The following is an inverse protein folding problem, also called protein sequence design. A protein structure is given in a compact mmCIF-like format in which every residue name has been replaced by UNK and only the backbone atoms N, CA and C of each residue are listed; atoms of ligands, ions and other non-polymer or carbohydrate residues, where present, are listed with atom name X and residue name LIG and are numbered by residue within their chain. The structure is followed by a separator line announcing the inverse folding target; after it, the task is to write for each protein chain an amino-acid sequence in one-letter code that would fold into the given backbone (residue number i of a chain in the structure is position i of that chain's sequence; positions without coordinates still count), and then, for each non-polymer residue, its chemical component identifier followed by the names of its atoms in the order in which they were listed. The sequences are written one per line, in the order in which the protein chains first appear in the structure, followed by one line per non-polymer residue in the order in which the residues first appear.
data_IF_122463906276
#
_entry.id   IF_122463906276
#
_cell.length_a   1.000
_cell.length_b   1.000
_cell.length_c   1.000
_cell.angle_alpha   90.00
_cell.angle_beta   90.00
_cell.angle_gamma   90.00
#
_symmetry.space_group_name_H-M   'P 1'
#
loop_
_entity.id
_entity.type
_entity.pdbx_description
1 polymer ?
#
# COMPACT_ATOMS: atom_id res chain seq x y z
N UNK A 1 33.00 49.23 -13.50
CA UNK A 1 33.27 47.88 -13.65
C UNK A 1 31.62 47.57 -12.88
N UNK A 2 31.07 47.13 -13.61
CA UNK A 2 29.46 47.13 -13.55
C UNK A 2 29.27 45.25 -13.76
N UNK A 3 28.58 44.90 -12.88
CA UNK A 3 28.52 43.23 -13.13
C UNK A 3 27.39 43.43 -13.71
N UNK A 4 26.91 42.02 -14.87
CA UNK A 4 25.68 41.82 -15.56
C UNK A 4 24.39 41.26 -14.69
N UNK A 5 23.14 40.57 -15.28
CA UNK A 5 22.69 40.61 -13.99
C UNK A 5 21.80 38.93 -14.17
N UNK A 6 22.44 38.79 -13.03
CA UNK A 6 22.02 37.10 -12.75
C UNK A 6 21.09 36.40 -12.08
N UNK A 7 20.16 37.33 -11.83
CA UNK A 7 18.97 37.07 -10.90
C UNK A 7 17.53 37.12 -11.71
N UNK A 8 17.22 36.24 -12.46
CA UNK A 8 16.07 36.14 -12.68
C UNK A 8 15.49 34.64 -12.94
N UNK A 9 15.92 33.43 -12.57
CA UNK A 9 15.60 32.43 -12.51
C UNK A 9 15.07 32.36 -10.98
N UNK A 10 15.94 32.57 -9.88
CA UNK A 10 15.18 32.19 -8.62
C UNK A 10 13.96 33.28 -8.67
N UNK A 11 13.65 34.39 -9.38
CA UNK A 11 12.87 35.20 -9.25
C UNK A 11 11.61 34.36 -10.08
N UNK A 12 11.80 33.53 -11.03
CA UNK A 12 10.52 32.37 -11.63
C UNK A 12 9.78 31.51 -11.20
N UNK A 13 10.74 30.65 -10.18
CA UNK A 13 10.24 30.11 -8.82
C UNK A 13 9.54 30.97 -7.36
N UNK A 14 10.34 31.61 -7.48
CA UNK A 14 10.33 32.71 -6.17
C UNK A 14 8.40 33.49 -6.42
N UNK A 15 8.46 33.99 -7.85
CA UNK A 15 7.11 34.41 -8.51
C UNK A 15 6.03 33.27 -8.68
N UNK A 16 6.12 31.72 -9.25
CA UNK A 16 5.31 31.08 -8.98
C UNK A 16 5.05 30.91 -7.76
N UNK A 17 6.25 30.54 -6.75
CA UNK A 17 5.53 30.30 -5.38
C UNK A 17 4.70 31.48 -4.60
N UNK A 18 5.19 32.98 -4.90
CA UNK A 18 4.13 33.56 -4.79
C UNK A 18 2.76 33.87 -4.90
N UNK A 19 2.93 33.64 -6.57
CA UNK A 19 1.57 33.22 -7.13
C UNK A 19 0.66 32.09 -5.82
N UNK A 20 1.35 30.47 -6.13
CA UNK A 20 0.92 29.06 -5.68
C UNK A 20 0.19 29.53 -4.17
N UNK A 21 0.82 30.53 -3.05
CA UNK A 21 0.74 30.97 -1.95
C UNK A 21 -0.17 32.17 -2.04
N UNK A 22 -0.39 32.89 -2.67
CA UNK A 22 -1.48 33.87 -3.61
C UNK A 22 -2.84 33.48 -3.32
N UNK A 23 -2.70 31.82 -4.59
CA UNK A 23 -4.04 30.93 -4.71
C UNK A 23 -4.45 30.56 -3.45
N UNK A 24 -3.02 30.13 -2.75
CA UNK A 24 -3.64 28.68 -1.67
C UNK A 24 -4.03 30.13 -1.12
N UNK A 25 -4.05 31.36 -0.29
CA UNK A 25 -4.64 32.39 0.42
C UNK A 25 -5.73 32.56 0.04
N UNK A 26 -6.00 32.94 -1.46
CA UNK A 26 -7.47 33.51 -1.70
C UNK A 26 -8.49 32.01 -1.66
N UNK A 27 -7.63 31.09 -1.96
CA UNK A 27 -8.57 29.55 -1.91
C UNK A 27 -9.11 29.30 -0.46
N UNK A 28 -7.99 29.74 0.25
CA UNK A 28 -8.58 29.69 1.92
C UNK A 28 -9.55 30.52 1.94
N UNK A 29 -9.79 31.91 1.55
CA UNK A 29 -10.92 33.07 2.14
C UNK A 29 -12.42 32.28 1.45
N UNK A 30 -12.36 31.37 0.40
CA UNK A 30 -13.61 30.80 -0.14
C UNK A 30 -14.06 29.42 0.69
N UNK A 31 -13.06 28.81 1.10
CA UNK A 31 -13.27 27.74 1.93
C UNK A 31 -13.30 27.65 2.99
N UNK A 32 -14.59 27.06 4.05
CA UNK A 32 -14.82 26.57 5.65
C UNK A 32 -13.21 26.20 6.47
N UNK A 33 -12.96 27.52 7.19
CA UNK A 33 -12.10 27.51 7.99
C UNK A 33 -11.61 26.53 8.52
N UNK A 34 -11.96 25.36 8.44
CA UNK A 34 -11.78 24.40 9.50
C UNK A 34 -10.03 23.50 8.79
N UNK A 35 -10.18 23.20 7.83
CA UNK A 35 -9.14 22.12 7.20
C UNK A 35 -7.84 22.72 6.21
N UNK A 36 -7.76 24.02 6.62
CA UNK A 36 -6.84 25.26 5.62
C UNK A 36 -5.25 25.16 6.15
N UNK A 37 -4.89 25.17 7.19
CA UNK A 37 -4.24 25.50 7.85
C UNK A 37 -3.05 24.38 8.23
N UNK A 38 -3.34 22.84 8.28
CA UNK A 38 -2.96 21.62 7.39
C UNK A 38 -2.66 21.67 6.31
N UNK A 39 -3.30 21.60 5.14
CA UNK A 39 -3.20 22.26 3.88
C UNK A 39 -1.79 22.94 3.39
N UNK A 40 -2.32 24.05 4.12
CA UNK A 40 -0.79 24.82 3.82
C UNK A 40 0.27 24.78 4.56
N UNK A 41 0.40 24.19 5.84
CA UNK A 41 1.40 23.78 6.58
C UNK A 41 2.06 22.41 5.89
N UNK A 42 1.30 21.41 5.32
CA UNK A 42 1.38 20.29 4.82
C UNK A 42 2.38 20.83 3.20
N UNK A 43 1.94 21.32 2.31
CA UNK A 43 2.82 21.71 1.08
C UNK A 43 3.79 22.63 1.28
N UNK A 44 3.88 23.76 2.67
CA UNK A 44 5.31 23.95 2.43
C UNK A 44 5.95 23.15 3.25
N UNK A 45 6.08 21.95 4.06
CA UNK A 45 6.09 20.77 4.89
C UNK A 45 7.31 19.90 3.47
N UNK A 46 6.22 19.53 2.40
CA UNK A 46 6.42 19.32 1.17
C UNK A 46 7.38 19.89 0.65
N UNK A 47 7.47 21.04 0.09
CA UNK A 47 8.54 21.77 -0.45
C UNK A 47 9.55 21.79 0.26
N UNK A 48 9.85 21.69 1.87
CA UNK A 48 10.94 21.79 1.76
C UNK A 48 11.83 20.36 2.04
N UNK A 49 10.75 19.60 2.04
CA UNK A 49 11.71 18.09 1.81
C UNK A 49 12.19 17.59 0.59
N UNK A 50 11.41 18.41 -0.96
CA UNK A 50 11.67 18.47 -2.16
C UNK A 50 13.35 19.20 -2.13
N UNK A 51 12.99 20.77 -1.47
CA UNK A 51 14.27 21.18 -0.81
C UNK A 51 15.96 21.02 -0.83
N UNK A 52 14.97 20.02 0.41
CA UNK A 52 16.56 19.46 1.41
C UNK A 52 17.18 18.05 -0.17
N UNK A 53 15.86 17.31 -0.96
CA UNK A 53 16.32 16.40 -1.98
C UNK A 53 17.01 16.55 -2.86
N UNK A 54 16.90 18.22 -3.14
CA UNK A 54 17.71 19.01 -4.24
C UNK A 54 19.15 19.57 -4.11
N UNK A 55 19.38 19.78 -2.82
CA UNK A 55 20.67 20.06 -2.68
C UNK A 55 21.74 18.76 -2.81
N UNK A 56 21.22 17.73 -2.84
CA UNK A 56 21.70 16.43 -3.08
C UNK A 56 22.09 16.68 -4.35
N UNK A 57 21.41 16.95 -5.53
CA UNK A 57 21.59 16.99 -7.31
C UNK A 57 22.31 17.77 -8.17
N UNK A 58 22.89 19.04 -7.92
CA UNK A 58 23.37 19.91 -8.90
C UNK A 58 24.76 19.53 -9.24
N UNK A 59 24.47 18.33 -9.79
CA UNK A 59 25.77 18.51 -11.04
C UNK A 59 25.04 17.57 -12.29
N UNK A 60 24.11 18.35 -12.91
CA UNK A 60 24.49 17.77 -14.73
C UNK A 60 23.35 18.94 -15.19
N UNK A 61 24.35 19.96 -16.25
CA UNK A 61 23.64 20.14 -17.53
C UNK A 61 22.68 20.83 -17.99
N UNK A 62 22.36 22.22 -18.33
CA UNK A 62 21.71 23.04 -19.09
C UNK A 62 21.15 21.96 -20.37
N UNK A 63 20.20 22.63 -20.64
CA UNK A 63 20.07 23.32 -22.33
C UNK A 63 18.44 23.64 -22.33
N UNK A 64 18.39 24.83 -22.94
CA UNK A 64 18.03 25.99 -23.79
C UNK A 64 16.18 25.70 -23.91
N UNK A 65 14.84 26.35 -24.05
CA UNK A 65 14.73 27.48 -24.76
C UNK A 65 13.48 28.28 -24.51
N UNK A 66 13.03 29.17 -24.07
CA UNK A 66 12.16 30.68 -24.36
C UNK A 66 10.96 30.26 -24.94
N UNK A 67 10.07 30.97 -24.84
CA UNK A 67 9.91 32.38 -24.79
C UNK A 67 8.09 32.95 -23.89
N UNK A 68 7.99 34.09 -23.46
CA UNK A 68 7.19 34.71 -23.40
C UNK A 68 5.88 34.51 -23.09
N UNK A 69 5.32 35.77 -21.72
CA UNK A 69 4.05 35.63 -20.94
C UNK A 69 3.45 37.20 -20.95
N UNK A 70 2.35 37.78 -20.66
CA UNK A 70 1.60 37.28 -20.57
C UNK A 70 -0.01 37.75 -20.53
N UNK A 71 -0.69 37.00 -20.24
CA UNK A 71 -3.00 37.71 -20.25
C UNK A 71 -3.47 36.74 -18.89
N UNK A 72 -4.28 37.39 -17.90
CA UNK A 72 -5.09 36.89 -17.21
C UNK A 72 -4.47 36.27 -15.91
N UNK A 73 -5.25 36.40 -14.67
CA UNK A 73 -5.02 35.19 -13.98
C UNK A 73 -5.86 34.25 -13.15
N UNK A 74 -6.00 33.33 -14.28
CA UNK A 74 -6.99 32.26 -14.53
C UNK A 74 -6.69 31.62 -12.48
N UNK A 75 -7.37 32.22 -11.89
CA UNK A 75 -7.25 31.08 -10.43
C UNK A 75 -7.56 30.16 -10.54
N UNK A 76 -6.94 29.04 -10.92
CA UNK A 76 -6.73 27.67 -10.77
C UNK A 76 -5.60 26.76 -10.89
N UNK A 77 -5.67 26.04 -9.37
CA UNK A 77 -4.55 24.98 -9.67
C UNK A 77 -4.52 23.87 -10.32
N UNK A 78 -5.26 24.05 -10.92
CA UNK A 78 -6.38 23.19 -12.67
C UNK A 78 -4.79 23.26 -13.23
N UNK A 79 -4.08 24.70 -13.50
CA UNK A 79 -3.24 25.56 -14.05
C UNK A 79 -1.58 24.36 -14.12
N UNK A 80 -1.45 23.88 -12.64
CA UNK A 80 -0.42 23.40 -12.47
C UNK A 80 -0.05 21.47 -13.36
N UNK A 81 0.78 21.18 -14.07
CA UNK A 81 0.91 20.42 -14.70
C UNK A 81 0.73 19.12 -13.76
N UNK A 82 0.10 17.92 -14.32
CA UNK A 82 -0.13 16.56 -13.48
C UNK A 82 0.75 16.32 -12.66
N UNK A 83 2.04 16.39 -12.57
CA UNK A 83 3.38 15.40 -12.21
C UNK A 83 3.66 16.41 -10.99
N UNK A 84 3.25 18.21 -10.85
CA UNK A 84 3.57 19.04 -10.28
C UNK A 84 2.30 18.74 -8.95
N UNK A 85 1.09 18.49 -9.14
CA UNK A 85 0.33 18.02 -8.39
C UNK A 85 -0.24 16.77 -7.85
N UNK A 86 0.62 15.95 -8.67
CA UNK A 86 0.78 14.37 -7.90
C UNK A 86 1.86 14.53 -6.86
N UNK A 87 3.18 15.33 -7.02
CA UNK A 87 4.15 15.48 -5.88
C UNK A 87 3.31 16.15 -4.51
N UNK A 88 2.95 16.95 -5.02
CA UNK A 88 1.98 17.82 -3.49
C UNK A 88 1.06 16.78 -3.14
N UNK A 89 0.22 15.90 -3.70
CA UNK A 89 -1.24 15.36 -3.37
C UNK A 89 -0.19 13.87 -2.51
N UNK A 90 0.93 13.57 -3.35
CA UNK A 90 1.57 12.07 -2.50
C UNK A 90 2.14 12.49 -0.56
N UNK A 91 2.00 13.99 -0.47
CA UNK A 91 2.83 14.33 0.74
C UNK A 91 1.35 14.71 1.13
N UNK A 92 0.14 14.24 1.12
CA UNK A 92 -1.05 14.04 1.93
C UNK A 92 -1.51 13.00 2.47
N UNK A 93 -1.98 13.06 4.09
CA UNK A 93 -2.55 11.90 4.54
C UNK A 93 -3.80 11.40 3.66
N UNK A 94 -4.19 9.76 3.76
CA UNK A 94 -5.33 9.51 2.72
C UNK A 94 -6.65 10.17 3.42
N UNK A 95 -6.92 10.41 4.53
CA UNK A 95 -8.12 11.45 4.79
C UNK A 95 -8.25 12.60 3.90
N UNK A 96 -7.01 13.55 3.76
CA UNK A 96 -7.10 14.73 3.18
C UNK A 96 -6.56 14.82 1.29
N UNK A 97 -6.35 13.30 1.19
CA UNK A 97 -6.35 13.21 -0.24
C UNK A 97 -7.54 12.98 -0.77
N UNK A 98 -8.26 12.10 0.19
CA UNK A 98 -9.89 11.84 -0.35
C UNK A 98 -10.77 13.26 -0.15
N UNK A 99 -10.37 14.02 0.48
CA UNK A 99 -11.10 15.65 0.07
C UNK A 99 -10.41 16.79 -0.41
N UNK A 100 -9.33 16.04 -1.05
CA UNK A 100 -8.29 16.90 -2.34
C UNK A 100 -9.33 16.22 -3.88
N UNK A 101 -9.63 15.00 -3.75
CA UNK A 101 -10.44 14.69 -5.14
C UNK A 101 -11.70 14.55 -5.14
N UNK A 102 -12.61 15.45 -3.92
CA UNK A 102 -13.79 15.81 -4.00
C UNK A 102 -13.84 17.45 -4.62
N UNK A 103 -13.00 17.81 -5.04
CA UNK A 103 -12.50 19.48 -4.92
C UNK A 103 -12.46 19.63 -5.84
N UNK A 104 -12.16 18.92 -7.51
CA UNK A 104 -11.97 19.59 -8.95
C UNK A 104 -11.32 18.03 -9.83
N UNK A 105 -11.85 18.16 -10.91
CA UNK A 105 -11.42 17.01 -11.91
C UNK A 105 -9.80 16.82 -12.26
N UNK A 106 -9.26 17.63 -12.18
CA UNK A 106 -7.36 17.97 -12.38
C UNK A 106 -7.01 17.34 -10.83
N UNK A 107 -7.14 17.26 -9.56
CA UNK A 107 -7.02 16.66 -8.59
C UNK A 107 -7.10 15.27 -8.39
N UNK A 108 -8.64 14.97 -9.09
CA UNK A 108 -9.24 13.71 -8.68
C UNK A 108 -8.11 12.63 -9.64
N UNK A 109 -8.19 13.36 -11.24
CA UNK A 109 -7.15 12.67 -11.92
C UNK A 109 -5.65 12.53 -11.42
N UNK A 110 -4.77 13.13 -10.74
CA UNK A 110 -3.74 13.70 -10.27
C UNK A 110 -3.43 12.31 -8.77
N UNK A 111 -4.76 12.26 -8.77
CA UNK A 111 -4.74 11.44 -7.29
C UNK A 111 -4.45 10.11 -7.81
N UNK A 112 -4.93 9.32 -9.16
CA UNK A 112 -4.86 8.24 -9.53
C UNK A 112 -3.36 7.73 -9.37
N UNK A 113 -2.34 8.64 -9.16
CA UNK A 113 -0.94 8.21 -9.66
C UNK A 113 -0.38 7.39 -8.88
N UNK A 114 -0.10 6.09 -9.40
CA UNK A 114 0.68 4.80 -8.57
C UNK A 114 1.43 5.10 -7.07
N UNK A 115 2.08 6.41 -7.85
CA UNK A 115 3.17 6.80 -6.55
C UNK A 115 2.63 7.54 -5.92
N UNK A 116 1.67 7.78 -5.25
CA UNK A 116 0.82 8.25 -4.42
C UNK A 116 0.01 6.92 -3.60
N UNK A 117 -0.32 6.08 -4.02
CA UNK A 117 -0.77 5.30 -3.36
C UNK A 117 0.77 4.43 -2.55
N UNK A 118 1.42 3.70 -3.33
CA UNK A 118 2.69 3.08 -3.50
C UNK A 118 3.12 3.95 -1.94
N UNK A 119 3.21 5.06 -1.81
CA UNK A 119 3.63 6.46 -0.69
C UNK A 119 2.60 6.15 0.71
N UNK A 120 1.46 5.95 0.30
CA UNK A 120 0.38 5.69 1.76
C UNK A 120 0.42 4.60 2.12
N UNK A 121 0.91 3.57 1.22
CA UNK A 121 1.17 2.25 1.33
C UNK A 121 2.40 2.21 2.42
N UNK A 122 3.21 2.61 2.35
CA UNK A 122 4.83 2.52 3.44
C UNK A 122 3.89 3.18 4.41
N UNK A 123 3.37 4.29 4.67
CA UNK A 123 3.01 4.99 5.73
C UNK A 123 1.99 4.51 6.41
N UNK A 124 1.20 3.92 5.87
CA UNK A 124 0.05 2.69 6.69
C UNK A 124 0.85 1.43 7.07
N UNK A 125 1.74 1.19 6.80
CA UNK A 125 2.76 -0.13 7.19
C UNK A 125 3.70 0.32 8.29
N UNK A 126 4.65 1.56 8.23
CA UNK A 126 5.34 1.83 9.35
C UNK A 126 5.19 1.94 10.92
N UNK A 127 3.86 2.08 10.93
CA UNK A 127 3.16 1.98 12.26
C UNK A 127 3.82 0.28 13.01
N UNK A 128 3.58 -0.78 12.20
CA UNK A 128 3.49 -2.26 12.34
C UNK A 128 4.59 -2.65 12.57
N UNK A 129 5.01 -3.43 13.77
CA UNK A 129 6.50 -3.84 14.34
C UNK A 129 7.09 -4.79 13.12
N UNK A 130 5.73 -5.69 12.50
CA UNK A 130 6.18 -6.74 11.28
C UNK A 130 5.44 -5.47 10.39
N UNK A 131 6.37 -5.55 9.50
CA UNK A 131 5.72 -4.63 7.91
C UNK A 131 4.48 -5.49 7.57
N UNK A 132 3.43 -4.66 6.69
CA UNK A 132 2.07 -5.12 5.98
C UNK A 132 3.14 -6.26 4.75
N UNK A 133 2.82 -7.66 4.85
CA UNK A 133 3.65 -8.14 3.34
C UNK A 133 2.39 -8.24 2.03
N UNK A 134 2.38 -7.34 1.41
CA UNK A 134 1.46 -7.58 -0.03
C UNK A 134 1.49 -9.15 -0.60
N UNK A 135 0.60 -9.77 -1.32
CA UNK A 135 0.53 -10.88 -1.63
C UNK A 135 1.29 -11.22 -2.70
N UNK A 136 1.64 -10.35 -3.39
CA UNK A 136 2.91 -10.28 -4.52
C UNK A 136 3.99 -9.08 -4.26
N UNK A 137 5.02 -8.96 -5.23
CA UNK A 137 5.53 -7.65 -5.33
C UNK A 137 5.10 -6.07 -5.68
N UNK A 138 5.32 -4.83 -5.10
CA UNK A 138 4.88 -3.96 -4.91
C UNK A 138 5.00 -3.71 -6.48
N UNK A 139 5.95 -3.68 -7.16
CA UNK A 139 6.13 -3.41 -8.31
C UNK A 139 5.10 -4.07 -9.38
N UNK A 140 4.19 -4.81 -9.05
CA UNK A 140 3.19 -6.00 -10.40
C UNK A 140 2.07 -5.28 -9.98
N UNK A 141 1.94 -4.26 -8.87
CA UNK A 141 0.68 -3.53 -8.49
C UNK A 141 -0.01 -2.07 -9.34
N UNK A 142 -0.89 -2.52 -10.31
CA UNK A 142 -0.75 -1.17 -10.98
C UNK A 142 -1.73 0.04 -10.13
N UNK A 143 -1.78 1.17 -10.18
CA UNK A 143 -2.47 2.07 -9.25
C UNK A 143 -3.69 2.27 -8.62
N UNK A 144 -4.67 1.44 -9.50
CA UNK A 144 -5.86 1.03 -9.50
C UNK A 144 -5.71 0.03 -7.84
N UNK A 145 -4.82 -1.24 -8.18
CA UNK A 145 -4.82 -1.97 -7.34
C UNK A 145 -4.23 -1.28 -5.36
N UNK A 146 -3.42 -0.53 -6.07
CA UNK A 146 -2.96 -0.13 -4.57
C UNK A 146 -4.06 0.56 -4.11
N UNK A 147 -4.46 1.36 -4.71
CA UNK A 147 -5.71 2.51 -3.97
C UNK A 147 -6.47 1.18 -3.24
N UNK A 148 -6.91 0.24 -4.02
CA UNK A 148 -7.73 -0.73 -3.39
C UNK A 148 -7.33 -1.52 -1.96
N UNK A 149 -6.10 -1.72 -2.55
CA UNK A 149 -5.83 -1.86 -1.20
C UNK A 149 -5.11 -1.24 0.06
N UNK A 150 -4.36 0.08 -0.26
CA UNK A 150 -4.39 0.92 0.85
C UNK A 150 -6.05 1.29 1.07
N UNK A 151 -7.46 1.58 0.26
CA UNK A 151 -8.51 1.55 1.26
C UNK A 151 -8.91 0.35 2.17
N UNK A 152 -8.63 -0.64 1.74
CA UNK A 152 -9.34 -2.16 2.48
C UNK A 152 -8.82 -2.49 3.83
N UNK A 153 -6.74 -2.01 3.63
CA UNK A 153 -6.01 -1.85 4.91
C UNK A 153 -6.51 -0.64 5.61
N UNK A 154 -7.14 0.09 5.44
CA UNK A 154 -7.10 1.72 6.26
C UNK A 154 -8.60 1.22 7.05
N UNK A 155 -9.85 0.52 6.38
CA UNK A 155 -10.95 0.05 6.95
C UNK A 155 -10.68 -0.97 7.79
N UNK A 156 -9.43 -1.99 7.61
CA UNK A 156 -9.56 -3.00 8.13
C UNK A 156 -8.74 -2.51 9.67
N UNK A 157 -7.85 -1.53 9.51
CA UNK A 157 -7.25 -1.24 10.98
C UNK A 157 -8.11 -0.03 11.52
N UNK A 158 -8.90 0.81 11.35
CA UNK A 158 -10.03 1.09 11.92
C UNK A 158 -11.01 0.45 12.50
N UNK A 159 -11.23 -0.47 11.99
CA UNK A 159 -12.36 -1.32 12.43
C UNK A 159 -11.91 -2.38 13.55
N UNK A 160 -10.52 -3.04 13.72
CA UNK A 160 -9.61 -3.22 14.56
C UNK A 160 -9.43 -2.06 15.82
N UNK A 161 -9.22 -1.39 15.83
CA UNK A 161 -8.62 -0.17 16.24
C UNK A 161 -10.53 0.45 16.86
N UNK A 162 -11.27 0.64 16.61
CA UNK A 162 -12.73 1.47 16.81
C UNK A 162 -13.41 -0.26 18.31
N UNK A 163 -13.85 0.50 19.34
CA UNK A 163 -14.50 -0.52 20.23
C UNK A 163 -15.35 -1.13 19.67
N UNK A 164 -15.91 -0.90 18.28
CA UNK A 164 -17.22 -2.01 17.16
C UNK A 164 -16.83 -3.13 17.14
N UNK A 165 -15.60 -4.04 17.53
CA UNK A 165 -15.29 -5.36 17.39
C UNK A 165 -16.23 -5.72 18.50
N UNK A 166 -16.10 -5.13 19.82
CA UNK A 166 -17.15 -5.81 21.25
C UNK A 166 -18.86 -5.81 20.64
N UNK A 167 -18.89 -4.76 19.89
CA UNK A 167 -20.01 -4.59 19.46
C UNK A 167 -20.96 -5.49 18.38
N UNK A 168 -19.69 -6.04 16.98
CA UNK A 168 -19.81 -6.17 16.02
C UNK A 168 -18.70 -7.13 15.93
N UNK A 169 -18.31 -8.56 16.13
CA UNK A 169 -16.84 -9.62 15.92
C UNK A 169 -16.80 -9.65 14.44
N UNK A 170 -15.72 -9.58 14.06
CA UNK A 170 -15.78 -10.52 12.82
C UNK A 170 -15.93 -11.37 12.61
N UNK A 171 -16.62 -11.74 11.20
CA UNK A 171 -17.08 -13.09 11.55
C UNK A 171 -16.42 -14.19 11.33
N UNK A 172 -16.51 -15.14 12.02
CA UNK A 172 -15.57 -16.11 12.81
C UNK A 172 -16.12 -17.37 11.57
N UNK A 173 -15.10 -18.55 11.40
CA UNK A 173 -15.65 -19.82 10.74
C UNK A 173 -14.84 -20.65 11.82
N UNK A 174 -15.43 -21.36 12.07
CA UNK A 174 -15.21 -22.83 12.90
C UNK A 174 -14.35 -24.08 12.29
N UNK A 175 -12.82 -24.02 11.82
CA UNK A 175 -12.54 -25.48 11.88
C UNK A 175 -12.42 -26.70 12.73
N UNK A 176 -13.40 -27.50 12.68
CA UNK A 176 -13.66 -28.23 13.38
C UNK A 176 -12.32 -29.71 13.06
N UNK A 177 -11.71 -29.30 14.11
CA UNK A 177 -10.27 -30.46 13.79
C UNK A 177 -10.71 -31.70 15.21
N UNK A 178 -11.17 -33.19 14.30
CA UNK A 178 -10.94 -33.96 15.25
C UNK A 178 -9.94 -33.94 16.58
N UNK A 179 -8.57 -33.37 16.36
CA UNK A 179 -7.64 -33.96 17.51
C UNK A 179 -6.87 -32.47 17.66
N UNK A 180 -6.87 -32.86 19.11
CA UNK A 180 -6.34 -31.26 20.10
C UNK A 180 -4.81 -31.36 19.82
N UNK A 181 -4.76 -30.25 19.34
CA UNK A 181 -2.82 -29.92 19.01
C UNK A 181 -2.90 -30.02 17.51
N UNK A 182 -3.67 -29.80 16.66
CA UNK A 182 -3.51 -30.13 15.01
C UNK A 182 -2.18 -28.85 14.63
N UNK A 183 -1.45 -29.23 14.20
CA UNK A 183 -0.10 -28.38 13.65
C UNK A 183 -1.51 -27.53 12.57
N UNK A 184 -1.22 -26.48 12.44
CA UNK A 184 -1.30 -25.12 11.52
C UNK A 184 -0.35 -24.56 11.32
N UNK A 185 -0.31 -23.36 9.82
CA UNK A 185 0.58 -23.09 9.75
C UNK A 185 -0.02 -21.78 9.23
N UNK A 186 -0.36 -20.44 9.45
CA UNK A 186 -0.23 -19.41 8.65
C UNK A 186 0.46 -18.53 7.50
N UNK A 187 0.17 -18.75 5.71
CA UNK A 187 1.28 -18.39 5.23
C UNK A 187 1.10 -16.77 5.07
N UNK A 188 2.72 -15.99 4.66
CA UNK A 188 2.74 -15.03 4.93
C UNK A 188 2.01 -14.51 3.87
N UNK A 189 1.29 -12.65 4.30
CA UNK A 189 0.06 -12.57 3.85
C UNK A 189 -1.31 -12.86 3.99
N UNK A 190 -1.38 -13.38 5.02
CA UNK A 190 -2.39 -14.21 5.55
C UNK A 190 -3.94 -14.57 5.38
N UNK A 191 -3.79 -15.08 3.67
CA UNK A 191 -5.01 -15.15 3.14
C UNK A 191 -5.04 -16.82 3.20
N UNK A 192 -3.76 -17.70 3.10
CA UNK A 192 -3.85 -19.19 2.60
C UNK A 192 -3.78 -20.09 4.40
N UNK A 193 -4.06 -20.24 4.72
CA UNK A 193 -3.98 -21.23 6.09
C UNK A 193 -3.85 -22.93 6.01
N UNK A 194 -2.93 -23.37 6.51
CA UNK A 194 -2.27 -24.75 6.43
C UNK A 194 -2.89 -25.74 7.69
N UNK A 195 -3.14 -26.45 7.52
CA UNK A 195 -3.77 -26.98 8.65
C UNK A 195 -3.76 -28.90 8.08
N UNK A 196 -3.57 -30.34 9.22
CA UNK A 196 -3.51 -31.25 8.59
C UNK A 196 -5.12 -31.87 9.00
N UNK A 197 -5.27 -33.33 8.71
CA UNK A 197 -6.38 -33.77 9.06
C UNK A 197 -5.85 -34.77 9.81
N UNK A 198 -7.04 -35.80 10.62
CA UNK A 198 -6.70 -37.33 11.44
C UNK A 198 -6.22 -38.29 10.00
N UNK A 199 -6.41 -38.19 9.05
CA UNK A 199 -5.86 -39.17 7.85
C UNK A 199 -4.07 -38.53 7.67
N UNK A 200 -3.67 -37.69 7.97
CA UNK A 200 -1.97 -37.17 7.65
C UNK A 200 -2.38 -36.45 6.00
N UNK A 201 -3.63 -36.28 5.99
CA UNK A 201 -3.68 -35.17 4.70
C UNK A 201 -3.31 -33.47 5.06
N UNK A 202 -2.65 -33.09 4.47
CA UNK A 202 -2.21 -31.80 4.60
C UNK A 202 -3.34 -30.59 4.17
N UNK A 203 -4.11 -29.71 4.57
CA UNK A 203 -4.82 -29.06 4.15
C UNK A 203 -4.74 -27.94 3.96
N UNK A 204 -5.13 -26.98 2.42
CA UNK A 204 -5.17 -25.57 2.46
C UNK A 204 -6.35 -25.16 2.80
N UNK A 205 -6.41 -23.80 3.34
CA UNK A 205 -7.78 -23.17 3.03
C UNK A 205 -7.37 -21.90 2.64
N UNK A 206 -8.55 -21.45 1.62
CA UNK A 206 -8.61 -20.20 1.45
C UNK A 206 -9.34 -19.56 2.44
N UNK A 207 -8.77 -17.89 3.04
CA UNK A 207 -9.82 -17.62 4.33
C UNK A 207 -10.83 -16.24 3.51
N UNK A 208 -10.05 -16.11 2.51
CA UNK A 208 -10.77 -15.40 1.26
C UNK A 208 -11.94 -15.36 0.71
N UNK A 209 -12.28 -16.85 0.61
CA UNK A 209 -13.33 -17.93 -0.02
C UNK A 209 -14.40 -17.20 0.69
N UNK A 210 -16.05 -17.78 -0.10
CA UNK A 210 -17.16 -17.26 1.54
C UNK A 210 -17.44 -18.47 1.73
N UNK A 211 -16.94 -19.72 1.74
CA UNK A 211 -17.08 -20.91 2.49
C UNK A 211 -15.82 -22.14 2.55
N UNK A 212 -15.76 -22.64 3.62
CA UNK A 212 -14.84 -23.85 3.55
C UNK A 212 -15.19 -24.55 2.80
N UNK A 213 -16.06 -24.71 2.30
CA UNK A 213 -16.53 -26.01 1.50
C UNK A 213 -15.53 -25.76 0.13
N UNK A 214 -15.64 -24.50 -0.31
CA UNK A 214 -15.42 -24.07 -1.54
C UNK A 214 -14.06 -24.10 -1.59
N UNK A 215 -13.33 -22.92 -0.25
CA UNK A 215 -11.94 -22.58 -0.17
C UNK A 215 -11.08 -23.44 0.84
N UNK A 216 -11.48 -25.08 0.80
CA UNK A 216 -10.36 -25.95 1.19
C UNK A 216 -10.26 -27.00 -0.04
N UNK A 217 -8.79 -27.22 -0.07
CA UNK A 217 -7.75 -28.17 -0.65
C UNK A 217 -7.30 -28.87 -0.16
N UNK A 218 -7.09 -30.09 -0.58
CA UNK A 218 -6.33 -31.50 -0.21
C UNK A 218 -4.63 -31.09 -1.17
N UNK A 219 -3.46 -30.32 -0.50
CA UNK A 219 -2.25 -30.40 -0.80
C UNK A 219 -1.55 -31.53 -0.84
N UNK A 220 -1.46 -32.25 0.16
CA UNK A 220 -0.80 -33.38 0.32
C UNK A 220 -1.54 -34.31 0.79
N UNK A 221 -1.64 -35.90 0.15
CA UNK A 221 -2.58 -37.14 0.27
C UNK A 221 -1.75 -37.81 0.58
N UNK A 222 -2.15 -38.70 1.78
CA UNK A 222 -1.12 -39.67 2.01
C UNK A 222 -1.40 -41.03 1.04
N UNK A 223 -0.18 -41.98 0.82
CA UNK A 223 -0.70 -42.84 -0.47
C UNK A 223 -1.80 -44.48 -0.16
N UNK A 224 -1.70 -44.42 1.33
CA UNK A 224 -2.56 -45.21 1.53
C UNK A 224 -3.32 -44.55 2.54
N UNK A 225 -4.46 -44.99 2.67
CA UNK A 225 -5.46 -44.34 4.20
C UNK A 225 -5.68 -45.48 5.10
N UNK A 226 -4.86 -46.36 4.94
CA UNK A 226 -4.45 -47.37 6.20
C UNK A 226 -3.18 -46.63 7.29
N UNK A 227 -2.41 -45.70 6.49
CA UNK A 227 -1.45 -45.44 7.13
C UNK A 227 -1.55 -43.80 7.39
N UNK A 228 -2.35 -44.18 8.61
CA UNK A 228 -2.60 -42.83 9.50
C UNK A 228 -1.12 -42.28 9.84
N UNK A 229 -0.88 -41.31 9.42
CA UNK A 229 0.44 -40.43 9.86
C UNK A 229 0.02 -39.58 10.88
N UNK A 230 0.18 -39.22 12.09
CA UNK A 230 -0.21 -38.05 12.95
C UNK A 230 1.03 -37.56 12.51
N UNK A 231 0.50 -36.14 11.85
CA UNK A 231 1.85 -35.17 11.63
C UNK A 231 1.66 -33.99 12.92
N UNK A 232 2.69 -34.36 13.88
CA UNK A 232 3.03 -33.41 15.00
C UNK A 232 3.63 -32.44 15.28
N UNK A 233 4.41 -31.86 13.97
CA UNK A 233 4.52 -30.32 13.54
C UNK A 233 4.38 -29.81 12.05
N UNK A 234 4.49 -28.82 11.58
CA UNK A 234 4.61 -28.21 10.28
C UNK A 234 5.21 -27.20 10.14
N UNK A 235 6.53 -26.79 9.02
CA UNK A 235 6.93 -25.55 8.60
C UNK A 235 7.18 -25.14 7.81
N UNK A 236 6.92 -23.59 7.49
CA UNK A 236 6.83 -23.56 6.24
C UNK A 236 7.89 -22.20 5.94
N UNK A 237 8.31 -22.68 4.51
CA UNK A 237 9.37 -21.45 4.48
C UNK A 237 9.22 -21.18 2.65
N UNK A 238 9.01 -19.74 3.00
CA UNK A 238 8.15 -19.13 1.33
C UNK A 238 9.75 -18.42 0.69
N UNK A 239 9.30 -19.03 -0.50
CA UNK A 239 10.45 -18.16 -1.82
C UNK A 239 9.81 -16.87 -2.03
N UNK A 240 10.37 -15.88 -1.57
CA UNK A 240 9.85 -14.70 -1.89
C UNK A 240 10.94 -13.89 -3.27
N UNK A 241 11.84 -14.87 -3.66
CA UNK A 241 12.21 -14.47 -5.21
C UNK A 241 11.29 -14.81 -6.12
N UNK A 242 9.93 -15.60 -6.27
CA UNK A 242 9.15 -16.14 -6.81
C UNK A 242 8.23 -14.94 -7.27
N UNK A 243 7.78 -15.00 -8.71
CA UNK A 243 6.51 -13.93 -9.11
C UNK A 243 5.13 -14.32 -8.15
N UNK A 244 5.04 -15.44 -8.16
CA UNK A 244 3.99 -16.30 -7.46
C UNK A 244 4.32 -17.05 -5.95
N UNK A 245 3.04 -17.15 -5.46
CA UNK A 245 3.41 -17.62 -4.01
C UNK A 245 3.75 -18.86 -3.65
N UNK A 246 4.85 -19.01 -3.46
CA UNK A 246 5.69 -20.32 -3.55
C UNK A 246 6.36 -20.62 -2.69
N UNK A 247 6.57 -22.09 -1.53
CA UNK A 247 6.89 -22.32 -0.68
C UNK A 247 6.91 -23.97 -0.15
N UNK A 248 8.22 -24.06 0.90
CA UNK A 248 8.95 -25.14 0.93
C UNK A 248 8.31 -25.39 2.26
N UNK A 249 7.50 -27.23 2.52
CA UNK A 249 7.14 -27.44 3.35
C UNK A 249 7.78 -28.63 4.37
N UNK A 250 7.88 -28.55 5.55
CA UNK A 250 8.35 -29.37 6.14
C UNK A 250 7.58 -29.48 7.40
N UNK A 251 7.30 -31.27 7.50
CA UNK A 251 6.37 -31.88 8.78
C UNK A 251 6.90 -32.68 9.34
N UNK A 252 6.73 -33.26 10.69
CA UNK A 252 6.94 -34.26 11.44
C UNK A 252 6.15 -34.98 11.32
N UNK A 253 6.11 -36.50 11.69
CA UNK A 253 5.55 -37.42 11.79
C UNK A 253 5.80 -38.29 13.04
N UNK A 254 4.90 -39.24 13.79
CA UNK A 254 5.24 -40.23 14.91
C UNK A 254 6.47 -40.96 14.54
N UNK A 255 6.69 -41.52 13.18
CA UNK A 255 7.40 -42.35 12.43
C UNK A 255 8.93 -41.77 11.91
N UNK A 256 9.09 -40.43 11.66
CA UNK A 256 10.15 -39.57 10.95
C UNK A 256 9.71 -38.37 10.50
N UNK A 257 10.55 -37.53 9.98
CA UNK A 257 10.38 -36.65 9.20
C UNK A 257 10.81 -36.38 7.60
N UNK A 258 9.59 -35.60 6.78
CA UNK A 258 9.63 -35.51 5.76
C UNK A 258 9.49 -33.92 5.58
N UNK A 259 10.47 -33.79 4.51
CA UNK A 259 10.51 -32.72 3.94
C UNK A 259 10.10 -32.35 2.09
N UNK A 260 9.13 -31.77 2.01
CA UNK A 260 8.14 -31.44 0.57
C UNK A 260 8.81 -30.13 0.46
N UNK A 261 9.09 -30.89 -1.04
CA UNK A 261 9.65 -29.18 -1.71
C UNK A 261 8.43 -29.16 -2.43
N UNK A 262 8.15 -27.38 -2.67
CA UNK A 262 7.78 -26.51 -3.51
C UNK A 262 6.64 -27.20 -3.58
N UNK A 263 5.78 -26.08 -3.18
CA UNK A 263 3.75 -25.93 -3.18
C UNK A 263 3.68 -24.33 -3.56
N UNK A 264 3.08 -24.65 -5.18
CA UNK A 264 2.37 -23.35 -5.96
C UNK A 264 1.30 -23.13 -5.82
N UNK A 265 0.94 -21.85 -5.21
CA UNK A 265 -0.43 -21.51 -4.43
C UNK A 265 -1.19 -20.88 -5.57
N UNK A 266 -2.42 -20.85 -6.07
CA UNK A 266 -2.56 -20.07 -7.25
C UNK A 266 -3.07 -18.46 -6.83
N UNK A 267 -2.31 -17.22 -7.29
CA UNK A 267 -2.48 -15.83 -6.94
C UNK A 267 -3.81 -15.43 -7.67
N UNK A 268 -4.76 -15.10 -7.03
CA UNK A 268 -5.96 -14.88 -7.14
C UNK A 268 -5.88 -13.47 -6.78
#
# INVERSE_FOLDING_TARGET
MSLPPTVRFPERLLNVWKWVVLQLKQWTRQCERAHLGRLLGMVLNAFRRLSELRVSGYEATRSAKGIDAPSQPANSLVVLPTELLTLVLAELELRDLRRARCSCRSLYTASKSRAIWLRLFWQLSDPYVLPIIPPRPLETYGAAELESMVLQWTRVDHGWSSCSIRQQPPPQRILDHDWPNTPFALIEGGRWLLTTDKCGSVLVHDLDSPSLATGTHVLIRPEDKRDHVYISKMSVCIDRSSPTLEFNLALSHDYGGGVFNFFVLPNA
#
